data_IF_945196906287
#
_entry.id   IF_945196906287
#
_cell.length_a   1.000
_cell.length_b   1.000
_cell.length_c   1.000
_cell.angle_alpha   90.00
_cell.angle_beta   90.00
_cell.angle_gamma   90.00
#
_symmetry.space_group_name_H-M   'P 1'
#
loop_
_entity.id
_entity.type
_entity.pdbx_description
1 polymer ?
#
# COMPACT_ATOMS: atom_id res chain seq x y z
N UNK A 1 -19.56 -47.00 -21.28
CA UNK A 1 -18.44 -46.50 -20.11
C UNK A 1 -19.04 -44.99 -19.78
N UNK A 2 -19.43 -44.72 -19.20
CA UNK A 2 -19.99 -43.23 -18.73
C UNK A 2 -19.08 -42.03 -17.95
N UNK A 3 -18.74 -41.53 -18.91
CA UNK A 3 -17.78 -40.55 -18.65
C UNK A 3 -18.18 -39.53 -17.79
N UNK A 4 -17.73 -39.65 -16.19
CA UNK A 4 -17.91 -38.46 -15.43
C UNK A 4 -16.80 -37.46 -15.16
N UNK A 5 -17.79 -36.19 -15.61
CA UNK A 5 -16.14 -35.00 -15.70
C UNK A 5 -16.19 -34.46 -13.83
N UNK A 6 -15.01 -34.11 -13.59
CA UNK A 6 -14.47 -33.66 -12.15
C UNK A 6 -15.79 -32.79 -12.40
N UNK A 7 -16.35 -32.65 -11.04
CA UNK A 7 -17.19 -31.15 -10.89
C UNK A 7 -15.74 -29.83 -9.82
N UNK A 8 -15.93 -29.09 -10.45
CA UNK A 8 -15.59 -28.22 -10.01
C UNK A 8 -15.91 -27.23 -9.33
N UNK A 9 -15.44 -27.09 -7.53
CA UNK A 9 -16.19 -26.54 -6.17
C UNK A 9 -16.06 -24.84 -6.61
N UNK A 10 -17.01 -24.79 -6.96
CA UNK A 10 -17.12 -23.41 -7.00
C UNK A 10 -17.37 -22.22 -6.10
N UNK A 11 -17.56 -22.84 -5.42
CA UNK A 11 -18.20 -22.04 -4.11
C UNK A 11 -16.64 -21.60 -3.30
N UNK A 12 -15.50 -22.28 -3.31
CA UNK A 12 -14.16 -21.74 -2.75
C UNK A 12 -13.36 -20.74 -4.41
N UNK A 13 -13.71 -20.99 -5.12
CA UNK A 13 -13.70 -20.05 -6.52
C UNK A 13 -13.61 -18.42 -6.37
N UNK A 14 -15.07 -18.36 -5.83
CA UNK A 14 -16.03 -17.17 -5.49
C UNK A 14 -14.88 -16.07 -4.27
N UNK A 15 -14.70 -16.90 -3.25
CA UNK A 15 -13.93 -16.77 -2.10
C UNK A 15 -12.84 -16.57 -2.14
N UNK A 16 -11.98 -16.99 -2.89
CA UNK A 16 -10.31 -16.90 -3.68
C UNK A 16 -10.38 -15.65 -3.83
N UNK A 17 -11.17 -15.49 -5.28
CA UNK A 17 -11.45 -14.11 -5.84
C UNK A 17 -11.45 -12.56 -5.19
N UNK A 18 -12.45 -12.47 -4.50
CA UNK A 18 -12.91 -11.49 -3.75
C UNK A 18 -12.09 -11.28 -2.65
N UNK A 19 -10.97 -12.01 -2.01
CA UNK A 19 -10.01 -11.59 -0.97
C UNK A 19 -8.67 -11.60 -1.71
N UNK A 20 -8.51 -11.70 -3.11
CA UNK A 20 -7.15 -11.63 -3.87
C UNK A 20 -7.23 -10.05 -4.11
N UNK A 21 -8.26 -9.48 -4.38
CA UNK A 21 -8.35 -8.08 -4.49
C UNK A 21 -7.87 -6.84 -3.92
N UNK A 22 -8.32 -7.81 -2.29
CA UNK A 22 -7.83 -6.82 -1.35
C UNK A 22 -6.43 -6.80 -1.26
N UNK A 23 -5.43 -8.07 -1.24
CA UNK A 23 -4.29 -7.82 -1.32
C UNK A 23 -3.27 -6.97 -2.35
N UNK A 24 -4.28 -6.82 -3.40
CA UNK A 24 -3.49 -6.00 -4.39
C UNK A 24 -3.96 -4.19 -3.71
N UNK A 25 -4.93 -3.99 -3.54
CA UNK A 25 -5.24 -2.71 -2.84
C UNK A 25 -4.40 -2.13 -1.60
N UNK A 26 -3.65 -3.32 -0.51
CA UNK A 26 -2.62 -3.16 -0.20
C UNK A 26 -1.64 -2.42 -0.52
N UNK A 27 -0.94 -3.70 -1.56
CA UNK A 27 0.48 -3.53 -2.03
C UNK A 27 0.37 -2.37 -2.83
N UNK A 28 -0.48 -1.63 -3.43
CA UNK A 28 -0.74 -0.01 -4.00
C UNK A 28 -0.56 0.75 -2.83
N UNK A 29 -1.70 0.75 -1.65
CA UNK A 29 -0.76 1.61 -0.90
C UNK A 29 -0.06 1.30 -0.02
N UNK A 30 0.81 0.44 -0.09
CA UNK A 30 2.27 0.48 0.84
C UNK A 30 3.59 0.94 -0.85
N UNK A 31 3.09 0.81 -1.93
CA UNK A 31 4.06 0.99 -2.67
C UNK A 31 3.68 2.84 -2.55
N UNK A 32 2.87 3.13 -2.73
CA UNK A 32 2.48 4.81 -2.71
C UNK A 32 3.68 5.54 -1.39
N UNK A 33 2.95 4.66 -0.58
CA UNK A 33 3.37 4.93 1.35
C UNK A 33 5.21 4.88 1.03
N UNK A 34 5.65 4.17 0.54
CA UNK A 34 6.97 3.63 0.54
C UNK A 34 7.61 4.90 -0.73
N UNK A 35 7.04 5.37 -1.71
CA UNK A 35 7.72 6.26 -2.47
C UNK A 35 7.39 7.93 -2.17
N UNK A 36 6.78 8.12 -1.30
CA UNK A 36 7.01 8.93 -0.56
C UNK A 36 8.03 9.03 0.60
N UNK A 37 7.98 7.99 1.35
CA UNK A 37 9.35 7.96 2.15
C UNK A 37 10.29 7.92 1.59
N UNK A 38 10.27 7.23 0.68
CA UNK A 38 11.53 7.66 -0.36
C UNK A 38 12.07 8.54 -0.66
N UNK A 39 11.06 9.72 -1.65
CA UNK A 39 11.06 11.13 -1.60
C UNK A 39 11.69 11.44 -1.01
N UNK A 40 10.95 12.16 0.23
CA UNK A 40 11.52 12.07 1.64
C UNK A 40 13.21 12.56 1.91
N UNK A 41 13.13 10.87 1.88
CA UNK A 41 14.76 10.71 2.34
C UNK A 41 15.43 11.37 1.26
N UNK A 42 15.45 10.68 -0.41
CA UNK A 42 16.13 11.65 -1.34
C UNK A 42 16.35 13.07 -1.20
N UNK A 43 15.37 13.80 -1.05
CA UNK A 43 15.19 15.31 -0.55
C UNK A 43 16.16 15.73 0.48
N UNK A 44 16.56 15.11 1.75
CA UNK A 44 17.12 15.07 2.70
C UNK A 44 18.20 14.64 2.57
N UNK A 45 18.92 13.87 1.67
CA UNK A 45 20.17 13.67 1.25
C UNK A 45 20.41 14.87 0.30
N UNK A 46 19.73 14.91 -0.63
CA UNK A 46 20.29 16.50 -1.53
C UNK A 46 20.42 18.05 -0.99
N UNK A 47 19.02 18.32 0.35
CA UNK A 47 19.17 19.84 0.71
C UNK A 47 19.79 19.88 2.09
N UNK A 48 20.62 18.31 2.71
CA UNK A 48 21.05 18.67 3.98
C UNK A 48 19.84 18.80 5.14
N UNK A 49 20.52 19.41 6.17
CA UNK A 49 19.63 19.75 7.50
C UNK A 49 18.59 20.38 7.32
N UNK A 50 17.24 19.67 7.34
CA UNK A 50 16.22 20.93 7.49
C UNK A 50 14.76 19.98 8.01
N UNK A 51 13.94 20.36 7.28
CA UNK A 51 12.40 19.79 7.53
C UNK A 51 11.82 20.01 6.17
N UNK A 52 11.45 18.31 5.50
CA UNK A 52 10.42 18.17 4.70
C UNK A 52 9.87 19.70 4.87
N UNK A 53 9.38 20.42 3.61
CA UNK A 53 8.53 21.41 3.88
C UNK A 53 7.10 20.76 3.66
N UNK A 54 6.79 19.69 3.22
CA UNK A 54 5.49 19.13 3.36
C UNK A 54 5.10 18.46 4.40
N UNK A 55 3.85 18.45 5.58
CA UNK A 55 3.17 17.81 6.12
C UNK A 55 1.74 17.36 6.27
N UNK A 56 0.97 16.69 6.46
CA UNK A 56 -0.44 16.66 6.74
C UNK A 56 -0.45 16.89 8.41
N UNK A 57 -1.73 17.34 8.55
CA UNK A 57 -2.09 17.44 9.63
C UNK A 57 -3.83 17.94 9.71
N UNK A 58 -3.75 16.53 10.20
CA UNK A 58 -5.77 16.24 10.72
C UNK A 58 -6.15 16.97 11.82
N UNK A 59 -7.09 17.55 11.06
CA UNK A 59 -7.95 18.71 12.07
C UNK A 59 -8.14 18.27 13.82
N UNK A 60 -8.60 16.86 14.26
CA UNK A 60 -8.37 16.15 14.99
C UNK A 60 -7.52 15.33 15.18
N UNK A 61 -6.53 14.86 15.01
CA UNK A 61 -5.77 13.47 14.41
C UNK A 61 -4.18 13.74 14.65
N UNK A 62 -3.12 12.63 14.01
CA UNK A 62 -1.99 12.94 13.92
C UNK A 62 -1.53 13.87 13.09
N UNK A 63 -0.62 14.91 13.32
CA UNK A 63 0.30 15.91 12.52
C UNK A 63 1.38 14.52 12.21
N UNK A 64 1.76 14.71 10.50
CA UNK A 64 2.97 13.63 10.42
C UNK A 64 3.76 14.90 10.52
N UNK A 65 5.29 14.80 10.22
CA UNK A 65 6.13 15.61 9.83
C UNK A 65 7.32 14.86 9.60
N UNK A 66 8.11 14.77 8.43
CA UNK A 66 9.39 14.28 8.63
C UNK A 66 10.43 14.99 8.14
N UNK A 67 11.34 14.94 9.81
CA UNK A 67 12.77 15.78 9.54
C UNK A 67 13.79 15.18 8.97
N UNK A 68 14.68 16.11 8.47
CA UNK A 68 16.26 15.42 8.22
C UNK A 68 16.98 15.82 9.05
N UNK A 69 17.48 14.87 9.76
CA UNK A 69 18.40 14.79 10.82
C UNK A 69 20.14 14.99 10.12
#
# INVERSE_FOLDING_TARGET
MQYVAPQVEFNTLNIIQDQAWWLVFVAVLLALGATVVLGAAIWCLANGKGSFTGGVQWVNGLQVKIQCS
#
